data_IF_198299554724
#
_entry.id   IF_198299554724
#
_cell.length_a   1.000
_cell.length_b   1.000
_cell.length_c   1.000
_cell.angle_alpha   90.00
_cell.angle_beta   90.00
_cell.angle_gamma   90.00
#
_symmetry.space_group_name_H-M   'P 1'
#
loop_
_entity.id
_entity.type
_entity.pdbx_description
1 polymer ?
#
# COMPACT_ATOMS: atom_id res chain seq x y z
N UNK A 1 15.84 -35.37 -25.44
CA UNK A 1 15.03 -34.26 -25.41
C UNK A 1 14.85 -34.07 -23.76
N UNK A 2 15.90 -32.68 -23.14
CA UNK A 2 15.50 -32.61 -22.00
C UNK A 2 14.49 -32.01 -21.91
N UNK A 3 13.61 -32.50 -20.69
CA UNK A 3 12.34 -31.86 -20.39
C UNK A 3 11.84 -30.76 -20.07
N UNK A 4 11.93 -30.01 -19.77
CA UNK A 4 11.39 -28.79 -19.72
C UNK A 4 10.69 -28.76 -18.20
N UNK A 5 11.35 -28.93 -17.11
CA UNK A 5 10.87 -29.04 -15.59
C UNK A 5 10.10 -28.07 -15.71
N UNK A 6 8.83 -28.02 -15.49
CA UNK A 6 7.72 -26.77 -15.21
C UNK A 6 8.14 -26.49 -13.98
N UNK A 7 8.23 -25.28 -13.71
CA UNK A 7 8.30 -25.81 -11.94
C UNK A 7 7.03 -25.25 -11.30
N UNK A 8 7.01 -26.37 -10.58
CA UNK A 8 5.93 -25.78 -9.57
C UNK A 8 5.14 -24.34 -9.24
N UNK A 9 3.63 -24.33 -9.90
CA UNK A 9 3.34 -22.64 -9.37
C UNK A 9 3.35 -21.78 -8.40
N UNK A 10 3.40 -22.89 -6.87
CA UNK A 10 3.51 -22.54 -5.89
C UNK A 10 5.88 -22.02 -5.55
N UNK A 11 6.11 -23.13 -6.17
CA UNK A 11 7.61 -22.62 -6.18
C UNK A 11 8.34 -21.41 -6.85
N UNK A 12 7.54 -21.49 -8.04
CA UNK A 12 8.02 -19.87 -8.60
C UNK A 12 7.27 -18.78 -7.75
N UNK A 13 5.85 -18.47 -7.04
CA UNK A 13 5.82 -17.77 -6.27
C UNK A 13 6.69 -17.16 -5.57
N UNK A 14 6.80 -18.55 -4.64
CA UNK A 14 7.68 -18.42 -3.52
C UNK A 14 9.33 -17.53 -3.59
N UNK A 15 9.52 -18.28 -5.08
CA UNK A 15 11.06 -17.41 -5.66
C UNK A 15 10.44 -15.91 -6.05
N UNK A 16 9.37 -15.25 -6.54
CA UNK A 16 9.20 -14.02 -6.82
C UNK A 16 9.07 -13.16 -5.41
N UNK A 17 8.35 -14.45 -4.44
CA UNK A 17 8.06 -13.16 -2.92
C UNK A 17 9.51 -13.25 -2.49
N UNK A 18 10.32 -13.66 -2.24
CA UNK A 18 12.03 -13.63 -2.32
C UNK A 18 12.88 -12.98 -2.95
N UNK A 19 12.60 -12.49 -4.59
CA UNK A 19 13.26 -11.37 -4.79
C UNK A 19 12.87 -10.36 -4.47
N UNK A 20 11.27 -9.99 -4.46
CA UNK A 20 10.43 -8.70 -3.86
C UNK A 20 11.11 -8.52 -2.59
N UNK A 21 10.92 -9.24 -1.63
CA UNK A 21 11.18 -9.24 0.08
C UNK A 21 13.10 -8.50 -0.51
N UNK A 22 14.16 -9.02 -0.77
CA UNK A 22 15.79 -8.73 -0.92
C UNK A 22 15.52 -7.75 -1.75
N UNK A 23 14.51 -6.96 -2.39
CA UNK A 23 14.93 -5.79 -3.25
C UNK A 23 13.94 -4.79 -2.23
N UNK A 24 13.23 -5.11 -1.74
CA UNK A 24 12.57 -3.77 -0.56
C UNK A 24 13.86 -3.96 0.31
N UNK A 25 14.18 -4.39 1.10
CA UNK A 25 15.69 -4.07 1.49
C UNK A 25 16.69 -3.40 0.92
N UNK A 26 16.88 -3.94 -0.51
CA UNK A 26 17.79 -3.16 -0.58
C UNK A 26 17.32 -1.82 -1.43
N UNK A 27 16.18 -1.61 -1.74
CA UNK A 27 15.40 -0.16 -2.03
C UNK A 27 15.20 0.75 -0.44
N UNK A 28 15.12 0.11 0.98
CA UNK A 28 15.00 1.35 2.04
C UNK A 28 16.76 1.25 2.64
N UNK A 29 17.18 0.82 2.42
CA UNK A 29 19.15 1.05 2.93
C UNK A 29 19.89 1.45 1.81
N UNK A 30 19.22 1.77 0.58
CA UNK A 30 20.22 2.59 -0.65
C UNK A 30 19.52 3.56 -1.79
N UNK A 31 18.55 3.54 -1.37
CA UNK A 31 17.55 4.21 -1.77
C UNK A 31 17.67 3.28 -3.95
N UNK A 32 15.94 3.33 -4.24
CA UNK A 32 15.78 2.89 -5.72
C UNK A 32 17.26 2.85 -6.65
N UNK A 33 17.63 4.31 -6.95
CA UNK A 33 19.07 4.26 -8.15
C UNK A 33 19.61 3.49 -7.01
N UNK A 34 20.32 3.30 -6.54
CA UNK A 34 21.93 2.75 -6.07
C UNK A 34 21.65 1.59 -5.44
N UNK A 35 20.19 0.83 -5.00
CA UNK A 35 20.24 -0.57 -5.54
C UNK A 35 20.17 -1.20 -6.86
N UNK A 36 21.46 -1.90 -7.20
CA UNK A 36 21.55 -2.79 -8.36
C UNK A 36 20.83 -4.21 -8.26
N UNK A 37 20.71 -4.53 -9.61
CA UNK A 37 20.54 -6.08 -9.78
C UNK A 37 21.35 -7.50 -8.63
N UNK A 38 22.87 -6.54 -8.81
CA UNK A 38 24.01 -7.80 -8.58
C UNK A 38 23.63 -7.70 -6.37
N UNK A 39 23.15 -6.59 -6.14
CA UNK A 39 22.99 -6.43 -5.04
C UNK A 39 21.81 -6.92 -4.66
N UNK A 40 20.29 -7.08 -4.50
CA UNK A 40 19.11 -8.29 -4.71
C UNK A 40 19.39 -9.28 -4.79
N UNK A 41 20.48 -9.72 -6.14
CA UNK A 41 21.14 -11.40 -6.16
C UNK A 41 21.62 -11.68 -5.02
N UNK A 42 22.75 -11.17 -4.55
CA UNK A 42 23.39 -11.18 -2.98
C UNK A 42 22.30 -11.51 -2.12
N UNK A 43 21.32 -10.39 -2.09
CA UNK A 43 20.08 -10.47 -0.21
C UNK A 43 19.26 -11.51 -0.92
N UNK A 44 18.84 -11.83 -1.88
CA UNK A 44 18.38 -13.26 -2.23
C UNK A 44 18.29 -14.48 -2.06
N UNK A 45 19.92 -14.29 -2.32
CA UNK A 45 20.39 -16.15 -2.16
C UNK A 45 20.22 -16.54 -3.39
N UNK A 46 20.01 -15.71 -4.45
CA UNK A 46 19.78 -15.97 -6.19
C UNK A 46 20.61 -15.59 -6.76
N UNK A 47 20.76 -16.34 -7.82
CA UNK A 47 22.18 -15.72 -9.42
C UNK A 47 21.15 -14.58 -9.89
N UNK A 48 21.92 -13.55 -10.29
CA UNK A 48 21.22 -12.90 -11.54
C UNK A 48 20.91 -13.15 -12.55
N UNK A 49 20.62 -14.30 -12.99
CA UNK A 49 20.42 -15.22 -14.18
C UNK A 49 18.89 -15.77 -13.77
N UNK A 50 18.89 -16.22 -12.10
CA UNK A 50 17.89 -16.97 -12.05
C UNK A 50 16.98 -15.55 -11.52
N UNK A 51 16.87 -14.51 -11.33
CA UNK A 51 16.36 -13.54 -10.92
C UNK A 51 15.13 -13.08 -12.49
N UNK A 52 16.35 -12.52 -13.32
CA UNK A 52 16.31 -12.32 -14.75
C UNK A 52 15.04 -13.47 -15.42
N UNK A 53 14.98 -14.71 -14.58
CA UNK A 53 13.44 -15.51 -15.12
C UNK A 53 12.38 -14.80 -14.60
N UNK A 54 12.55 -14.19 -13.42
CA UNK A 54 11.30 -13.61 -13.01
C UNK A 54 10.80 -12.36 -13.35
N UNK A 55 12.02 -11.52 -13.61
CA UNK A 55 11.59 -9.83 -13.65
C UNK A 55 13.06 -9.27 -14.61
N UNK A 56 12.09 -8.93 -15.17
CA UNK A 56 13.08 -8.69 -16.71
C UNK A 56 14.00 -7.30 -16.25
N UNK A 57 13.60 -6.44 -15.36
CA UNK A 57 14.51 -5.32 -14.95
C UNK A 57 13.81 -5.10 -13.56
N UNK A 58 14.63 -3.97 -13.11
CA UNK A 58 14.80 -3.68 -11.70
C UNK A 58 13.24 -3.22 -11.48
N UNK A 59 12.77 -2.31 -12.64
CA UNK A 59 11.39 -1.44 -13.00
C UNK A 59 10.37 -2.84 -13.02
N UNK A 60 10.33 -3.55 -13.59
CA UNK A 60 9.40 -4.85 -13.20
C UNK A 60 9.80 -5.55 -11.73
N UNK A 61 10.44 -5.16 -10.99
CA UNK A 61 10.55 -5.42 -9.48
C UNK A 61 9.94 -4.61 -8.95
N UNK A 62 10.31 -3.61 -9.08
CA UNK A 62 9.44 -1.94 -8.18
C UNK A 62 7.59 -2.45 -8.83
N UNK A 63 7.54 -2.31 -9.36
CA UNK A 63 6.09 -2.64 -10.38
C UNK A 63 5.60 -3.60 -9.77
N UNK A 64 6.00 -4.78 -9.75
CA UNK A 64 5.46 -6.30 -8.51
C UNK A 64 5.84 -6.00 -7.09
N UNK A 65 6.16 -5.14 -6.65
CA UNK A 65 6.20 -4.55 -5.10
C UNK A 65 4.80 -3.93 -5.58
N UNK A 66 4.76 -2.84 -5.76
CA UNK A 66 3.55 -2.03 -5.90
C UNK A 66 1.73 -2.78 -6.21
N UNK A 67 2.66 -3.49 -7.09
CA UNK A 67 1.20 -4.61 -7.18
C UNK A 67 0.98 -4.76 -6.16
N UNK A 68 1.96 -6.07 -5.41
CA UNK A 68 2.07 -6.40 -4.15
C UNK A 68 0.79 -5.89 -2.92
N UNK A 69 1.42 -4.87 -2.75
CA UNK A 69 1.03 -3.98 -1.98
C UNK A 69 -0.53 -3.42 -1.62
N UNK A 70 -0.96 -3.21 -3.16
CA UNK A 70 -2.45 -2.97 -3.90
C UNK A 70 -3.20 -4.18 -3.42
N UNK A 71 -2.35 -5.66 -3.83
CA UNK A 71 -3.48 -6.54 -3.47
C UNK A 71 -4.09 -6.56 -1.89
N UNK A 72 -2.85 -6.53 -1.21
CA UNK A 72 -3.14 -6.63 0.34
C UNK A 72 -4.07 -5.47 0.62
N UNK A 73 -3.72 -4.11 0.16
CA UNK A 73 -5.20 -3.34 0.15
C UNK A 73 -6.19 -3.53 -0.21
N UNK A 74 -6.23 -3.82 -1.31
CA UNK A 74 -7.44 -4.67 -1.86
C UNK A 74 -8.14 -5.66 -0.86
N UNK A 75 -7.24 -6.59 -0.37
CA UNK A 75 -7.61 -7.48 0.26
C UNK A 75 -8.52 -7.02 1.40
N UNK A 76 -8.27 -5.94 2.05
CA UNK A 76 -8.75 -5.07 3.22
C UNK A 76 -9.54 -4.63 3.23
N UNK A 77 -9.78 -3.97 1.88
CA UNK A 77 -11.46 -3.23 1.13
C UNK A 77 -12.44 -4.53 0.97
N UNK A 78 -12.16 -5.65 0.34
CA UNK A 78 -13.03 -6.71 0.19
C UNK A 78 -13.75 -7.08 1.57
N UNK A 79 -12.27 -7.31 2.59
CA UNK A 79 -13.22 -7.39 4.07
C UNK A 79 -14.33 -7.00 4.38
N UNK A 80 -13.92 -5.47 4.47
CA UNK A 80 -14.56 -4.64 4.71
C UNK A 80 -16.49 -4.50 3.83
N UNK A 81 -16.13 -4.65 2.81
CA UNK A 81 -17.23 -5.00 1.76
C UNK A 81 -18.18 -6.49 2.03
N UNK A 82 -17.59 -7.56 2.21
CA UNK A 82 -17.85 -8.63 3.16
C UNK A 82 -18.44 -8.79 4.62
N UNK A 83 -18.50 -7.81 5.42
CA UNK A 83 -18.90 -7.46 6.81
C UNK A 83 -20.20 -6.85 6.83
N UNK A 84 -21.38 -7.52 7.45
CA UNK A 84 -22.55 -7.10 7.63
C UNK A 84 -23.05 -5.90 8.05
N UNK A 85 -22.09 -5.33 9.38
CA UNK A 85 -22.28 -3.36 9.75
C UNK A 85 -22.17 -2.52 8.99
N UNK A 86 -22.84 -1.86 9.39
CA UNK A 86 -22.78 -0.37 8.26
C UNK A 86 -21.36 0.05 8.21
N UNK A 87 -21.07 1.16 7.29
CA UNK A 87 -19.85 1.36 6.15
C UNK A 87 -19.32 2.12 7.49
N UNK A 88 -20.08 2.84 8.40
CA UNK A 88 -19.43 3.81 9.91
C UNK A 88 -18.39 2.57 10.28
N UNK A 89 -19.06 1.73 11.07
CA UNK A 89 -18.36 1.14 11.72
C UNK A 89 -17.69 -0.24 11.38
N UNK A 90 -17.57 -0.70 10.30
CA UNK A 90 -16.46 -1.33 9.65
C UNK A 90 -15.45 -0.47 9.19
N UNK A 91 -15.11 0.58 8.54
CA UNK A 91 -14.04 1.46 8.81
C UNK A 91 -13.33 2.16 10.17
N UNK A 92 -14.32 2.17 10.87
CA UNK A 92 -14.02 2.77 12.21
C UNK A 92 -12.98 1.00 13.14
N UNK A 93 -13.62 0.22 12.93
CA UNK A 93 -12.94 -1.30 13.10
C UNK A 93 -11.83 -0.92 12.57
N UNK A 94 -11.61 -0.70 11.40
CA UNK A 94 -10.69 -1.81 10.57
C UNK A 94 -9.70 -0.14 10.61
N UNK A 95 -9.92 0.96 11.39
CA UNK A 95 -8.54 2.00 11.91
C UNK A 95 -7.63 0.97 12.75
N UNK A 96 -7.39 0.39 13.52
CA UNK A 96 -6.19 -0.14 14.14
C UNK A 96 -5.56 -0.60 13.34
N UNK A 97 -5.81 -1.23 12.51
CA UNK A 97 -5.13 -2.03 11.00
C UNK A 97 -4.34 -1.39 10.52
N UNK A 98 -5.36 -0.47 10.10
CA UNK A 98 -5.05 0.98 9.13
C UNK A 98 -3.91 1.66 9.62
N UNK A 99 -4.16 2.37 10.89
CA UNK A 99 -2.94 2.90 11.50
C UNK A 99 -1.42 2.32 11.90
N UNK A 100 -1.36 0.93 12.11
CA UNK A 100 -0.73 -0.27 12.39
C UNK A 100 0.38 -0.65 11.28
N UNK A 101 -0.48 -0.42 10.21
CA UNK A 101 -0.05 -0.76 8.48
C UNK A 101 1.15 0.72 7.85
N UNK A 102 0.19 1.68 8.36
CA UNK A 102 0.97 3.10 7.74
C UNK A 102 1.71 3.66 8.74
N UNK A 103 2.16 3.07 10.20
CA UNK A 103 3.10 3.12 11.31
C UNK A 103 4.26 2.37 11.31
N UNK A 104 4.53 1.25 10.34
CA UNK A 104 5.44 0.07 9.91
C UNK A 104 6.68 1.02 9.17
N UNK A 105 7.76 1.84 9.80
CA UNK A 105 8.81 2.44 9.55
C UNK A 105 9.39 1.09 8.93
N UNK A 106 9.19 0.01 8.81
CA UNK A 106 9.89 -1.24 8.40
C UNK A 106 9.13 -1.45 7.09
N UNK A 107 7.92 -2.19 6.59
CA UNK A 107 7.47 -2.38 4.93
C UNK A 107 6.82 -0.93 4.78
N UNK A 108 6.57 -0.21 5.44
CA UNK A 108 6.38 1.13 4.53
C UNK A 108 7.59 2.07 4.30
N UNK A 109 8.73 1.84 4.56
CA UNK A 109 10.58 2.70 4.10
C UNK A 109 10.23 2.69 2.92
N UNK A 110 9.45 1.40 1.99
CA UNK A 110 10.18 1.41 0.88
C UNK A 110 9.18 2.63 0.08
N UNK A 111 7.91 3.14 0.77
CA UNK A 111 6.96 4.05 -0.20
C UNK A 111 7.18 5.39 -0.15
N UNK A 112 8.92 5.53 0.89
CA UNK A 112 8.92 7.31 0.33
C UNK A 112 10.43 7.23 -0.40
N UNK A 113 10.89 5.72 -0.46
CA UNK A 113 11.64 5.89 -1.66
C UNK A 113 10.85 5.77 -2.85
N UNK A 114 9.52 5.18 -3.32
CA UNK A 114 9.04 5.22 -4.48
C UNK A 114 8.82 6.29 -4.52
N UNK A 115 8.06 7.44 -3.75
CA UNK A 115 7.74 8.64 -4.03
C UNK A 115 8.63 9.41 -4.52
N UNK A 116 9.77 9.28 -3.78
CA UNK A 116 10.82 10.23 -4.30
C UNK A 116 11.25 9.98 -5.64
N UNK A 117 11.05 8.88 -5.67
CA UNK A 117 11.28 8.15 -7.82
C UNK A 117 10.65 8.59 -8.25
N UNK A 118 9.31 8.76 -8.20
CA UNK A 118 8.38 9.06 -8.94
C UNK A 118 8.68 10.74 -9.02
N UNK A 119 9.01 11.47 -8.45
CA UNK A 119 9.82 12.64 -8.73
C UNK A 119 10.73 13.17 -9.86
N UNK A 120 11.19 11.95 -10.79
CA UNK A 120 12.05 12.13 -11.69
C UNK A 120 12.12 10.96 -12.70
N UNK A 121 10.79 9.86 -12.25
CA UNK A 121 10.95 8.43 -12.72
C UNK A 121 9.35 8.62 -13.18
N UNK A 122 9.14 8.76 -14.44
CA UNK A 122 7.43 8.61 -15.29
C UNK A 122 7.05 7.71 -15.16
N UNK A 123 7.65 6.40 -15.17
CA UNK A 123 7.58 5.43 -15.27
C UNK A 123 6.24 4.52 -13.98
N UNK A 124 7.38 4.74 -12.53
CA UNK A 124 7.07 5.03 -11.22
C UNK A 124 5.65 5.67 -11.10
N UNK A 125 5.85 7.18 -11.31
CA UNK A 125 4.80 7.97 -11.07
C UNK A 125 4.00 7.50 -11.62
N UNK A 126 3.65 6.81 -12.80
CA UNK A 126 2.69 6.50 -13.31
C UNK A 126 1.85 5.20 -12.63
N UNK A 127 2.39 4.46 -11.91
CA UNK A 127 2.42 3.11 -11.28
C UNK A 127 1.53 3.33 -9.72
N UNK A 128 2.73 4.75 -9.12
CA UNK A 128 1.74 5.15 -7.79
C UNK A 128 0.67 5.77 -7.97
N UNK A 129 0.33 6.97 -9.47
CA UNK A 129 -0.86 7.52 -9.75
C UNK A 129 -2.26 6.62 -9.79
N UNK A 130 -1.80 5.37 -10.81
CA UNK A 130 -2.44 4.10 -11.07
C UNK A 130 -3.25 3.44 -9.69
N UNK A 131 -2.10 3.23 -8.99
CA UNK A 131 -2.44 2.47 -7.26
C UNK A 131 -3.00 3.29 -6.40
N UNK A 132 -3.15 4.58 -6.31
CA UNK A 132 -3.76 5.52 -5.35
C UNK A 132 -5.09 5.83 -6.24
N UNK A 133 -5.36 5.75 -7.35
CA UNK A 133 -6.24 5.97 -7.82
C UNK A 133 -7.77 4.86 -8.15
N UNK A 134 -6.92 3.59 -7.88
CA UNK A 134 -7.78 2.57 -7.49
C UNK A 134 -8.14 2.12 -6.05
N UNK A 135 -7.24 2.46 -4.86
CA UNK A 135 -7.36 2.67 -3.62
C UNK A 135 -8.66 3.36 -2.91
N UNK A 136 -8.53 5.39 -4.01
CA UNK A 136 -9.43 5.61 -4.06
C UNK A 136 -10.68 5.30 -3.68
N UNK A 137 -10.81 4.93 -5.46
CA UNK A 137 -12.05 4.55 -6.03
C UNK A 137 -12.92 3.41 -5.57
N UNK A 138 -12.04 2.54 -4.65
CA UNK A 138 -12.27 1.43 -3.63
C UNK A 138 -13.25 2.09 -2.14
N UNK A 139 -12.24 2.92 -1.97
CA UNK A 139 -13.05 3.90 -0.83
C UNK A 139 -14.75 4.70 -0.96
N UNK A 140 -14.24 5.30 -2.48
CA UNK A 140 -15.45 5.56 -2.87
C UNK A 140 -16.76 4.35 -2.81
N UNK A 141 -16.49 3.37 -3.38
CA UNK A 141 -17.32 2.48 -3.58
C UNK A 141 -17.87 1.92 -1.95
N UNK A 142 -17.27 1.74 -0.93
CA UNK A 142 -17.39 1.84 0.28
C UNK A 142 -18.39 2.97 0.85
N UNK A 143 -17.84 3.93 0.50
CA UNK A 143 -18.79 5.06 0.96
C UNK A 143 -20.18 5.57 0.26
N UNK A 144 -20.15 5.32 -0.59
CA UNK A 144 -21.57 5.26 -2.05
C UNK A 144 -22.21 4.31 -1.32
N UNK A 145 -21.74 2.93 -0.91
CA UNK A 145 -22.89 1.67 -0.38
C UNK A 145 -23.88 2.42 0.12
N UNK A 146 -25.26 1.40 -0.06
CA UNK A 146 -26.12 1.30 0.62
C UNK A 146 -26.24 1.03 1.88
N UNK A 147 -24.98 0.77 3.16
CA UNK A 147 -24.68 0.80 4.71
C UNK A 147 -24.57 2.07 4.76
N UNK A 148 -24.31 2.97 4.09
CA UNK A 148 -23.49 4.47 4.20
C UNK A 148 -24.50 5.59 4.43
N UNK A 149 -23.87 6.28 5.37
CA UNK A 149 -24.81 7.15 6.30
C UNK A 149 -24.75 8.04 5.15
N UNK A 150 -23.29 8.42 4.34
CA UNK A 150 -23.30 9.75 3.59
C UNK A 150 -23.15 9.05 1.87
N UNK A 151 -23.86 8.13 1.40
CA UNK A 151 -24.41 7.73 0.32
C UNK A 151 -24.67 8.53 -0.54
N UNK A 152 -25.19 9.75 -0.45
CA UNK A 152 -25.98 10.92 -0.78
C UNK A 152 -25.83 12.49 -0.90
N UNK A 153 -24.39 11.95 -0.24
CA UNK A 153 -23.86 13.49 -0.39
C UNK A 153 -22.75 13.90 -2.08
N UNK A 154 -22.98 15.44 -2.05
CA UNK A 154 -22.22 15.60 -3.56
C UNK A 154 -20.89 15.26 -4.02
N UNK A 155 -20.70 15.14 -5.25
CA UNK A 155 -19.30 14.45 -5.60
C UNK A 155 -18.04 15.42 -5.22
N UNK A 156 -18.36 16.13 -5.22
CA UNK A 156 -17.54 17.20 -4.84
C UNK A 156 -17.15 17.29 -3.24
N UNK A 157 -18.03 16.74 -2.40
CA UNK A 157 -17.59 16.52 -0.99
C UNK A 157 -17.32 15.49 -0.40
N UNK A 158 -17.61 14.29 -1.46
CA UNK A 158 -16.98 12.91 -1.69
C UNK A 158 -15.49 12.62 -1.37
N UNK A 159 -15.39 13.23 -2.80
CA UNK A 159 -13.83 13.30 -2.99
C UNK A 159 -13.18 14.27 -1.98
N UNK A 160 -13.57 15.12 -1.29
CA UNK A 160 -12.86 16.21 -0.58
C UNK A 160 -12.54 15.20 0.68
N UNK A 161 -13.71 14.50 1.00
CA UNK A 161 -13.58 13.13 2.37
C UNK A 161 -12.35 12.72 2.07
N UNK A 162 -12.65 11.79 0.65
CA UNK A 162 -11.58 10.44 0.62
C UNK A 162 -10.07 10.75 0.40
N UNK A 163 -10.17 12.04 -0.19
CA UNK A 163 -8.60 12.90 -0.27
C UNK A 163 -8.28 12.99 1.15
N UNK A 164 -9.19 13.61 1.94
CA UNK A 164 -8.46 14.02 3.67
C UNK A 164 -7.94 12.74 4.25
N UNK A 165 -9.10 11.84 4.26
CA UNK A 165 -8.96 10.15 4.84
C UNK A 165 -7.36 9.94 4.51
N UNK A 166 -7.14 9.75 2.74
CA UNK A 166 -5.88 9.07 2.79
C UNK A 166 -4.73 10.31 2.77
N UNK A 167 -4.71 11.41 2.98
CA UNK A 167 -3.55 12.49 3.32
C UNK A 167 -3.65 12.47 4.59
N UNK A 168 -4.34 12.49 5.93
CA UNK A 168 -4.26 11.58 7.33
C UNK A 168 -3.38 10.20 7.26
N UNK A 169 -4.29 9.32 6.49
CA UNK A 169 -3.48 8.10 6.90
C UNK A 169 -2.03 8.00 6.04
N UNK A 170 -1.74 8.30 5.08
CA UNK A 170 -0.57 8.74 4.37
C UNK A 170 0.55 9.06 5.29
N UNK A 171 0.00 10.42 5.89
CA UNK A 171 0.93 10.86 6.61
C UNK A 171 1.54 10.51 8.08
N UNK A 172 0.45 9.42 8.40
CA UNK A 172 1.30 8.66 9.62
C UNK A 172 2.78 8.24 9.96
N UNK A 173 2.80 7.80 8.63
CA UNK A 173 4.58 7.05 8.02
C UNK A 173 5.47 7.79 8.29
N UNK A 174 5.09 9.40 8.07
CA UNK A 174 6.15 10.72 8.26
C UNK A 174 6.35 11.18 9.51
N UNK A 175 4.73 11.03 9.93
CA UNK A 175 4.70 11.22 11.19
C UNK A 175 5.77 10.21 12.41
N UNK A 176 5.80 9.13 12.32
CA UNK A 176 6.29 7.86 13.32
C UNK A 176 7.80 8.04 12.44
N UNK A 177 8.64 8.45 11.36
CA UNK A 177 9.68 8.58 10.87
C UNK A 177 10.53 10.08 12.05
N UNK A 178 9.48 10.82 11.75
CA UNK A 178 10.08 12.03 12.54
C UNK A 178 9.95 12.25 14.20
N UNK A 179 8.78 11.54 14.57
CA UNK A 179 8.77 11.04 16.14
C UNK A 179 8.66 9.36 16.23
N UNK A 180 9.71 9.26 16.74
CA UNK A 180 9.53 7.09 16.47
C UNK A 180 8.94 6.65 17.91
N UNK A 181 8.84 7.65 18.80
CA UNK A 181 8.08 7.30 20.16
C UNK A 181 6.53 7.41 19.54
N UNK A 182 5.87 7.73 18.78
CA UNK A 182 4.86 7.73 18.75
C UNK A 182 4.00 6.26 18.46
N UNK A 183 2.92 6.01 19.04
CA UNK A 183 2.00 4.66 19.63
C UNK A 183 0.55 4.76 18.66
N UNK A 184 0.58 3.98 18.16
CA UNK A 184 -0.71 3.56 17.88
C UNK A 184 -1.84 3.90 18.46
N UNK A 185 -2.05 3.54 19.53
CA UNK A 185 -2.38 4.34 20.90
C UNK A 185 -2.87 5.70 20.92
N UNK A 186 -1.76 6.11 20.87
CA UNK A 186 -1.80 7.99 21.30
C UNK A 186 -2.62 8.90 19.62
N UNK A 187 -2.25 7.60 18.61
CA UNK A 187 -2.75 8.47 17.49
C UNK A 187 -3.89 7.85 16.96
N UNK A 188 -4.44 7.06 17.89
CA UNK A 188 -6.27 6.28 17.41
C UNK A 188 -6.78 6.94 18.61
N UNK A 189 -6.28 8.25 19.82
CA UNK A 189 -7.10 8.91 20.50
C UNK A 189 -7.82 9.72 19.44
N UNK A 190 -6.93 10.57 18.67
CA UNK A 190 -7.64 11.73 18.19
C UNK A 190 -7.93 11.54 16.55
N UNK A 191 -7.61 10.29 15.97
CA UNK A 191 -7.86 9.81 14.81
C UNK A 191 -9.19 9.12 14.63
N UNK A 192 -9.44 8.42 15.43
CA UNK A 192 -10.97 7.72 15.72
C UNK A 192 -12.02 8.58 15.54
N UNK A 193 -12.30 10.01 16.63
CA UNK A 193 -13.32 10.93 16.06
C UNK A 193 -12.76 11.81 14.80
N UNK A 194 -12.07 12.00 14.51
CA UNK A 194 -11.75 12.44 13.31
C UNK A 194 -12.27 11.70 12.21
N UNK A 195 -11.90 11.00 12.21
CA UNK A 195 -12.81 9.76 11.31
C UNK A 195 -13.52 9.43 10.90
N UNK A 196 -14.79 9.50 12.27
CA UNK A 196 -15.91 9.56 12.59
C UNK A 196 -16.93 10.80 12.20
N UNK A 197 -16.54 12.00 11.90
CA UNK A 197 -16.87 13.28 11.62
C UNK A 197 -16.29 13.25 10.15
N UNK A 198 -15.31 12.76 9.55
CA UNK A 198 -15.10 12.63 7.50
C UNK A 198 -15.66 11.44 7.35
N UNK A 199 -16.70 10.43 7.95
CA UNK A 199 -17.59 9.19 7.50
C UNK A 199 -18.84 9.80 8.34
N UNK A 200 -19.52 10.89 8.54
CA UNK A 200 -21.13 11.34 8.99
C UNK A 200 -20.66 12.40 7.99
N UNK A 201 -21.68 12.74 8.09
CA UNK A 201 -23.00 14.32 7.45
C UNK A 201 -21.98 15.56 8.14
N UNK A 202 -22.13 16.43 7.84
CA UNK A 202 -20.80 17.03 8.87
C UNK A 202 -22.37 18.25 9.10
N UNK A 203 -22.41 18.51 10.70
CA UNK A 203 -23.16 19.16 11.27
C UNK A 203 -23.24 20.90 10.89
N UNK A 204 -24.72 21.60 10.61
CA UNK A 204 -24.54 23.12 10.43
C UNK A 204 -24.17 24.07 11.71
#
# INVERSE_FOLDING_TARGET
MKTKRQTDPAIAKARRDQVLTAAAECFRRKGFHAAGMAEISRTAGMSAGHIYNYFESKEAIIESIIEKDMEEMFSIFEHFEGQPEDTLTVLLNGLNMGVQRHMDTGECAVDLEMLAEAGRNVKVAKLLRDADTQARNRMRQLLISERSVIKDIDEVELESRINVIFSVMAGLLLRKVLYPELTEETVLIALRPAMKTLLMPFED
#
